data_IF_194168634305
#
_entry.id   IF_194168634305
#
_cell.length_a   1.000
_cell.length_b   1.000
_cell.length_c   1.000
_cell.angle_alpha   90.00
_cell.angle_beta   90.00
_cell.angle_gamma   90.00
#
_symmetry.space_group_name_H-M   'P 1'
#
loop_
_entity.id
_entity.type
_entity.pdbx_description
1 polymer ?
#
# COMPACT_ATOMS: atom_id res chain seq x y z
N UNK A 1 -10.87 0.44 -2.14
CA UNK A 1 -9.30 0.31 -1.42
C UNK A 1 -10.18 -1.00 -0.39
N UNK A 2 -8.59 -1.78 -0.08
CA UNK A 2 -8.83 -2.84 0.59
C UNK A 2 -7.38 -3.70 1.20
N UNK A 3 -7.58 -3.52 2.19
CA UNK A 3 -6.06 -4.50 3.14
C UNK A 3 -5.52 -5.80 1.74
N UNK A 4 -4.49 -6.36 2.34
CA UNK A 4 -3.72 -7.38 2.25
C UNK A 4 -2.46 -7.74 3.34
N UNK A 5 -1.86 -8.61 3.02
CA UNK A 5 -0.41 -9.21 3.72
C UNK A 5 0.40 -8.26 3.16
N UNK A 6 1.50 -8.33 3.97
CA UNK A 6 3.19 -7.90 4.00
C UNK A 6 2.87 -6.36 4.23
N UNK A 7 1.75 -6.05 4.82
CA UNK A 7 1.34 -4.43 4.93
C UNK A 7 0.70 -3.92 3.89
N UNK A 8 0.51 -4.67 2.70
CA UNK A 8 0.18 -4.03 1.20
C UNK A 8 -1.49 -3.95 1.78
N UNK A 9 -1.38 -2.30 0.99
CA UNK A 9 -2.69 -2.37 0.56
C UNK A 9 -3.17 -2.03 -1.15
N UNK A 10 -4.55 -2.09 -1.45
CA UNK A 10 -4.82 -2.24 -2.70
C UNK A 10 -5.65 -1.18 -3.38
N UNK A 11 -5.76 0.01 -3.81
CA UNK A 11 -6.45 0.92 -4.48
C UNK A 11 -6.59 0.49 -5.68
N UNK A 12 -8.09 1.07 -5.94
CA UNK A 12 -8.74 0.26 -7.47
C UNK A 12 -9.45 1.62 -7.65
N UNK A 13 -9.00 2.23 -8.90
CA UNK A 13 -9.94 3.36 -10.16
C UNK A 13 -10.81 3.10 -11.09
N UNK A 14 -12.05 2.96 -10.09
CA UNK A 14 -13.57 2.43 -11.25
C UNK A 14 -13.59 3.13 -12.58
N UNK A 15 -12.85 4.44 -12.94
CA UNK A 15 -13.14 5.17 -14.39
C UNK A 15 -12.24 4.86 -14.87
N UNK A 16 -10.83 4.34 -14.29
CA UNK A 16 -9.85 3.60 -15.62
C UNK A 16 -9.49 2.53 -15.77
N UNK A 17 -9.96 1.72 -14.55
CA UNK A 17 -9.62 0.62 -14.27
C UNK A 17 -8.47 -0.21 -13.85
N UNK A 18 -7.66 0.67 -13.39
CA UNK A 18 -6.28 0.46 -12.69
C UNK A 18 -6.60 0.31 -11.15
N UNK A 19 -5.26 -0.50 -11.09
CA UNK A 19 -5.34 -0.98 -9.85
C UNK A 19 -4.00 -0.47 -9.53
N UNK A 20 -3.47 -0.30 -8.30
CA UNK A 20 -2.20 0.05 -7.80
C UNK A 20 -2.06 -1.18 -6.19
N UNK A 21 -1.02 -1.47 -5.75
CA UNK A 21 -0.55 -2.04 -4.32
C UNK A 21 0.71 -1.06 -3.75
N UNK A 22 0.21 -0.86 -2.91
CA UNK A 22 1.05 0.42 -2.04
C UNK A 22 1.17 -0.70 -0.78
N UNK A 23 2.22 0.13 0.13
CA UNK A 23 2.96 -0.40 1.29
C UNK A 23 2.54 0.22 2.67
N UNK A 24 2.44 0.06 3.24
CA UNK A 24 2.50 0.51 4.56
C UNK A 24 3.80 0.58 5.67
N UNK A 25 4.51 1.18 5.37
CA UNK A 25 6.05 0.89 6.09
C UNK A 25 6.40 2.09 6.74
N UNK A 26 7.90 1.84 7.05
CA UNK A 26 8.72 3.34 7.82
C UNK A 26 9.52 4.14 7.14
N UNK A 27 9.68 3.07 6.08
CA UNK A 27 10.30 4.02 5.06
C UNK A 27 10.00 4.85 4.02
N UNK A 28 8.01 4.67 4.09
CA UNK A 28 7.12 5.50 3.67
C UNK A 28 6.87 6.68 4.63
N UNK A 29 7.18 6.50 5.99
CA UNK A 29 7.10 7.70 6.85
C UNK A 29 8.01 8.91 7.06
N UNK A 30 8.41 9.09 6.36
CA UNK A 30 9.19 10.53 6.04
C UNK A 30 7.99 11.42 5.43
N UNK A 31 8.21 12.85 6.03
CA UNK A 31 7.43 13.82 5.74
C UNK A 31 7.85 13.99 4.20
N UNK A 32 6.62 13.66 3.39
CA UNK A 32 5.91 14.48 2.25
C UNK A 32 6.59 12.89 1.14
N UNK A 33 6.80 11.55 1.65
CA UNK A 33 7.89 10.65 0.75
C UNK A 33 6.59 10.08 0.20
N UNK A 34 6.70 9.75 -1.16
CA UNK A 34 5.73 9.73 -2.08
C UNK A 34 5.53 7.79 -1.81
N UNK A 35 4.44 7.08 -1.93
CA UNK A 35 4.60 5.22 -2.30
C UNK A 35 4.94 5.35 -3.43
N UNK A 36 5.52 4.25 -3.22
CA UNK A 36 6.18 3.49 -4.54
C UNK A 36 5.16 2.08 -4.78
N UNK A 37 4.71 1.86 -6.25
CA UNK A 37 3.69 0.97 -6.17
C UNK A 37 4.65 -0.76 -5.92
N UNK A 38 4.14 -1.44 -5.35
CA UNK A 38 4.53 -2.53 -4.96
C UNK A 38 4.41 -3.56 -6.54
N UNK A 39 5.18 -4.64 -7.18
CA UNK A 39 4.67 -5.46 -7.47
C UNK A 39 4.70 -7.10 -6.83
N UNK A 40 3.93 -7.91 -7.08
CA UNK A 40 4.10 -9.27 -6.30
C UNK A 40 4.33 -10.05 -7.70
N UNK A 41 5.56 -11.16 -7.51
CA UNK A 41 5.75 -12.02 -8.57
C UNK A 41 5.93 -13.64 -8.42
N UNK A 42 5.79 -14.49 -9.04
CA UNK A 42 5.66 -15.76 -8.58
C UNK A 42 6.57 -16.75 -9.42
N UNK A 43 7.72 -15.96 -10.43
CA UNK A 43 8.45 -16.62 -10.99
C UNK A 43 10.17 -15.73 -10.95
N UNK A 44 11.18 -16.34 -10.93
CA UNK A 44 12.27 -17.04 -11.50
C UNK A 44 13.23 -15.53 -11.34
N UNK A 45 13.16 -14.80 -11.84
CA UNK A 45 13.38 -13.48 -12.32
C UNK A 45 12.94 -11.99 -11.70
N UNK A 46 13.64 -11.79 -10.07
CA UNK A 46 13.27 -10.77 -9.41
C UNK A 46 14.10 -9.62 -10.14
N UNK A 47 12.90 -8.57 -10.77
CA UNK A 47 13.57 -7.34 -11.06
C UNK A 47 13.83 -6.08 -9.67
N UNK A 48 14.58 -5.42 -9.87
CA UNK A 48 14.90 -4.39 -8.54
C UNK A 48 13.06 -3.67 -8.66
N UNK A 49 12.70 -4.00 -7.32
CA UNK A 49 11.40 -3.55 -6.17
C UNK A 49 10.06 -4.66 -6.88
N UNK A 50 10.62 -5.55 -7.11
CA UNK A 50 9.67 -6.85 -7.20
C UNK A 50 9.91 -7.76 -5.93
N UNK A 51 8.30 -8.27 -5.76
CA UNK A 51 8.50 -9.10 -4.36
C UNK A 51 8.29 -10.51 -4.28
N UNK A 52 8.72 -11.29 -4.37
CA UNK A 52 8.53 -12.70 -4.41
C UNK A 52 7.45 -13.34 -3.73
N UNK A 53 6.41 -14.07 -3.99
CA UNK A 53 5.13 -14.98 -3.12
C UNK A 53 5.89 -15.14 -1.34
N UNK A 54 6.41 -16.03 -2.01
CA UNK A 54 7.78 -16.39 -0.66
C UNK A 54 8.49 -15.26 0.35
N UNK A 55 8.45 -14.18 -0.69
CA UNK A 55 8.99 -13.12 0.33
C UNK A 55 8.13 -12.55 1.10
N UNK A 56 6.60 -12.89 1.17
CA UNK A 56 5.36 -12.32 2.09
C UNK A 56 5.13 -12.82 3.43
N UNK A 57 4.99 -11.71 4.58
CA UNK A 57 5.38 -11.78 5.57
C UNK A 57 3.44 -11.39 6.12
N UNK A 58 2.90 -12.82 5.71
CA UNK A 58 1.65 -13.04 6.06
C UNK A 58 0.74 -12.59 7.54
N UNK A 59 1.70 -12.27 8.47
CA UNK A 59 1.45 -11.65 10.02
C UNK A 59 1.11 -10.42 9.81
N UNK A 60 1.98 -9.75 8.65
CA UNK A 60 1.63 -8.25 8.26
C UNK A 60 0.63 -7.56 7.69
N UNK A 61 -0.80 -7.93 8.42
CA UNK A 61 -2.06 -7.90 7.73
C UNK A 61 -2.53 -6.83 8.10
N UNK A 62 -2.79 -5.67 6.76
CA UNK A 62 -4.03 -4.80 6.63
C UNK A 62 -5.50 -5.36 6.83
N UNK A 63 -5.81 -4.71 8.05
CA UNK A 63 -7.26 -5.52 8.32
C UNK A 63 -8.63 -3.99 8.29
N UNK A 64 -7.97 -3.01 8.87
CA UNK A 64 -8.61 -1.85 9.01
C UNK A 64 -7.89 -0.74 7.97
N UNK A 65 -9.04 -0.28 7.35
CA UNK A 65 -8.41 1.11 6.30
C UNK A 65 -9.76 2.04 6.93
N UNK A 66 -9.48 3.37 6.30
CA UNK A 66 -10.59 4.75 6.18
C UNK A 66 -10.33 5.41 5.08
N UNK A 67 -11.47 6.25 4.65
CA UNK A 67 -10.95 6.96 3.83
C UNK A 67 -12.08 8.21 3.94
N UNK A 68 -11.24 9.48 4.09
CA UNK A 68 -11.88 10.27 4.41
C UNK A 68 -13.34 10.65 2.93
N UNK A 69 -14.28 10.93 3.80
CA UNK A 69 -15.55 11.62 2.77
C UNK A 69 -15.49 12.11 1.47
N UNK A 70 -15.02 13.66 2.14
CA UNK A 70 -14.68 14.61 1.05
C UNK A 70 -13.54 14.80 0.35
N UNK A 71 -12.45 14.22 1.01
CA UNK A 71 -10.80 14.08 0.75
C UNK A 71 -10.09 13.60 0.27
N UNK A 72 -8.87 13.24 -0.38
CA UNK A 72 -8.02 11.84 -0.90
C UNK A 72 -7.09 11.89 0.14
N UNK A 73 -7.35 11.65 1.30
CA UNK A 73 -7.23 10.89 2.08
C UNK A 73 -7.75 9.80 2.80
N UNK A 74 -6.30 9.04 3.15
CA UNK A 74 -6.39 7.53 3.59
C UNK A 74 -6.04 7.56 4.77
N UNK A 75 -6.59 6.83 6.07
CA UNK A 75 -6.19 6.21 7.47
C UNK A 75 -6.02 4.45 7.06
N UNK A 76 -4.95 4.01 7.28
CA UNK A 76 -4.10 2.34 7.35
C UNK A 76 -3.76 2.04 8.64
N UNK A 77 -4.63 1.22 8.87
CA UNK A 77 -3.67 1.02 10.19
C UNK A 77 -2.60 -0.65 9.79
N UNK A 78 -1.62 -0.48 10.41
CA UNK A 78 -0.49 -1.72 10.10
C UNK A 78 -0.10 -2.35 11.15
N UNK A 79 0.00 -3.16 11.94
CA UNK A 79 0.22 -3.48 13.02
C UNK A 79 0.41 -2.46 14.27
N UNK A 80 0.78 -2.07 14.46
CA UNK A 80 0.91 -1.11 15.73
C UNK A 80 1.29 0.33 14.98
N UNK A 81 1.19 0.62 13.91
CA UNK A 81 1.19 1.91 13.54
C UNK A 81 0.06 2.96 13.05
N UNK A 82 -0.71 3.59 12.58
CA UNK A 82 -1.52 3.96 12.38
C UNK A 82 -1.33 5.06 10.82
N UNK A 83 -0.82 4.87 9.57
CA UNK A 83 -0.66 5.55 8.61
C UNK A 83 -1.47 6.93 8.08
N UNK A 84 -1.23 7.93 7.65
CA UNK A 84 -2.21 8.61 7.25
C UNK A 84 -1.52 9.16 5.73
N UNK A 85 -1.79 9.01 4.89
CA UNK A 85 -1.53 9.37 3.61
C UNK A 85 -2.70 10.29 2.91
N UNK A 86 -2.53 11.20 2.03
CA UNK A 86 -2.95 12.19 1.28
C UNK A 86 -2.14 12.72 -0.23
N UNK A 87 -3.14 12.08 -1.40
CA UNK A 87 -2.94 12.60 -2.34
C UNK A 87 -1.98 14.21 -2.56
N UNK A 88 -1.23 14.59 -3.02
CA UNK A 88 -0.36 15.68 -3.42
C UNK A 88 -1.10 16.54 -3.90
N UNK A 89 -1.50 17.96 -2.88
CA UNK A 89 -2.11 19.11 -3.81
C UNK A 89 -1.06 19.47 -4.19
N UNK A 90 -1.13 19.93 -5.70
CA UNK A 90 -0.48 20.71 -6.55
C UNK A 90 -0.14 22.24 -6.11
#
# INVERSE_FOLDING_TARGET
>A
MTGSYNNFFRTFERSSRRDTTLEASRESSKPRAVLKPRKVCTSGKRKKDEITVDSLDFNKKILHTAWHPMENIIAVAATNNLYLFQEKVN
#
